data_IF_775117701850
#
_entry.id   IF_775117701850
#
_cell.length_a   1.000
_cell.length_b   1.000
_cell.length_c   1.000
_cell.angle_alpha   90.00
_cell.angle_beta   90.00
_cell.angle_gamma   90.00
#
_symmetry.space_group_name_H-M   'P 1'
#
loop_
_entity.id
_entity.type
_entity.pdbx_description
1 polymer ?
#
# COMPACT_ATOMS: atom_id res chain seq x y z
N UNK A 1 14.88 -10.66 -31.84
CA UNK A 1 15.70 -11.59 -30.29
C UNK A 1 15.07 -10.25 -29.31
N UNK A 2 14.09 -10.67 -28.81
CA UNK A 2 13.62 -9.96 -28.03
C UNK A 2 14.24 -9.66 -27.09
N UNK A 3 14.92 -8.42 -26.10
CA UNK A 3 15.59 -8.91 -24.70
C UNK A 3 14.80 -8.68 -24.07
N UNK A 4 14.89 -9.44 -22.43
CA UNK A 4 13.98 -9.67 -21.52
C UNK A 4 13.83 -8.78 -20.68
N UNK A 5 13.36 -8.14 -19.79
CA UNK A 5 13.03 -7.11 -19.29
C UNK A 5 13.76 -8.43 -17.71
N UNK A 6 15.09 -7.47 -17.44
CA UNK A 6 15.84 -8.35 -16.48
C UNK A 6 14.95 -7.61 -14.79
N UNK A 7 13.61 -7.58 -14.44
CA UNK A 7 13.50 -7.99 -13.29
C UNK A 7 13.35 -9.41 -12.46
N UNK A 8 14.45 -9.51 -12.07
CA UNK A 8 14.72 -10.77 -11.48
C UNK A 8 13.72 -10.71 -10.26
N UNK A 9 12.70 -12.21 -10.08
CA UNK A 9 12.09 -12.02 -8.78
C UNK A 9 12.40 -12.41 -7.41
N UNK A 10 13.47 -12.21 -7.24
CA UNK A 10 14.70 -12.92 -6.59
C UNK A 10 14.91 -12.36 -4.99
N UNK A 11 14.29 -11.20 -4.87
CA UNK A 11 14.23 -10.53 -3.14
C UNK A 11 12.97 -10.13 -2.93
N UNK A 12 11.71 -10.35 -3.66
CA UNK A 12 10.47 -10.17 -3.33
C UNK A 12 9.88 -11.63 -2.89
N UNK A 13 10.38 -12.34 -3.40
CA UNK A 13 9.32 -14.03 -3.14
C UNK A 13 9.77 -14.39 -1.90
N UNK A 14 11.22 -14.25 -1.49
CA UNK A 14 11.58 -14.78 -0.50
C UNK A 14 10.81 -13.87 0.89
N UNK A 15 10.17 -13.18 0.66
CA UNK A 15 9.62 -11.99 1.63
C UNK A 15 7.67 -12.28 2.16
N UNK A 16 7.52 -13.29 1.09
CA UNK A 16 6.00 -13.79 0.97
C UNK A 16 5.69 -15.44 1.45
N UNK A 17 6.52 -15.37 2.53
CA UNK A 17 6.06 -16.78 3.28
C UNK A 17 5.00 -15.83 4.38
N UNK A 18 3.71 -16.40 4.37
CA UNK A 18 3.09 -16.36 5.20
C UNK A 18 3.64 -16.97 6.51
N UNK A 19 4.19 -15.71 7.43
CA UNK A 19 4.08 -16.35 8.96
C UNK A 19 2.41 -16.13 10.12
N UNK A 20 1.81 -17.10 10.11
CA UNK A 20 0.87 -16.53 11.17
C UNK A 20 0.56 -15.73 12.50
N UNK A 21 2.07 -15.01 12.60
CA UNK A 21 2.16 -14.02 13.32
C UNK A 21 2.92 -13.03 12.76
N UNK A 22 2.43 -12.11 12.11
CA UNK A 22 2.61 -10.73 11.90
C UNK A 22 3.88 -9.81 12.22
N UNK A 23 4.89 -9.77 11.36
CA UNK A 23 5.93 -9.19 12.65
C UNK A 23 5.78 -7.84 12.88
N UNK A 24 5.73 -7.82 14.38
CA UNK A 24 5.03 -6.41 14.76
C UNK A 24 6.59 -5.56 15.47
N UNK A 25 7.63 -6.03 15.23
CA UNK A 25 8.50 -5.90 15.68
C UNK A 25 9.54 -6.17 14.67
N UNK A 26 10.52 -4.83 14.05
CA UNK A 26 11.71 -4.86 13.14
C UNK A 26 12.40 -5.60 13.81
N UNK A 27 13.15 -4.65 15.12
CA UNK A 27 14.79 -5.17 16.49
C UNK A 27 14.06 -4.33 17.56
N UNK A 28 14.84 -5.28 18.32
CA UNK A 28 14.62 -4.46 20.01
C UNK A 28 15.43 -3.69 19.77
N UNK A 29 15.89 -3.54 19.09
CA UNK A 29 17.06 -2.08 18.87
C UNK A 29 15.91 -0.90 18.54
N UNK A 30 15.20 -0.95 17.71
CA UNK A 30 14.39 0.09 16.71
C UNK A 30 13.10 0.05 17.89
N UNK A 31 12.63 -0.32 18.91
CA UNK A 31 11.86 -0.50 19.63
C UNK A 31 12.19 0.35 20.95
N UNK A 32 13.67 0.18 21.46
CA UNK A 32 14.13 0.96 22.47
C UNK A 32 14.46 2.38 21.70
N UNK A 33 14.86 2.57 20.52
CA UNK A 33 15.89 3.96 20.59
C UNK A 33 14.54 4.80 19.48
N UNK A 34 13.11 3.89 19.33
CA UNK A 34 12.22 4.84 17.97
C UNK A 34 10.84 4.39 19.09
N UNK A 35 10.64 3.49 19.98
CA UNK A 35 9.82 3.09 20.55
C UNK A 35 8.41 2.17 18.94
N UNK A 36 9.23 2.02 18.08
CA UNK A 36 8.34 1.14 17.33
C UNK A 36 8.13 -0.19 16.89
N UNK A 37 6.71 -0.06 17.01
CA UNK A 37 5.85 -1.57 17.05
C UNK A 37 4.53 -1.07 15.59
N UNK A 38 5.29 -1.75 14.72
CA UNK A 38 4.11 -1.82 13.91
C UNK A 38 2.64 -2.53 13.90
N UNK A 39 1.79 -1.82 13.66
CA UNK A 39 0.49 -2.10 13.84
C UNK A 39 -0.08 -3.39 13.07
N UNK A 40 -0.22 -4.59 13.66
CA UNK A 40 -1.29 -5.63 12.95
C UNK A 40 -2.12 -5.19 12.26
N UNK A 41 -2.40 -5.97 11.09
CA UNK A 41 -3.58 -6.23 10.03
C UNK A 41 -4.70 -5.71 10.55
N UNK A 42 -5.14 -6.48 11.36
CA UNK A 42 -5.91 -7.03 12.22
C UNK A 42 -6.78 -6.16 13.25
N UNK A 43 -6.00 -4.91 14.01
CA UNK A 43 -5.91 -4.07 14.07
C UNK A 43 -5.88 -2.46 13.54
N UNK A 44 -5.52 -2.80 12.17
CA UNK A 44 -5.29 -1.62 11.15
C UNK A 44 -6.72 -1.71 10.20
N UNK A 45 -7.29 -2.89 10.26
CA UNK A 45 -8.79 -2.88 9.70
C UNK A 45 -9.77 -2.79 10.57
N UNK A 46 -9.79 -3.30 11.74
CA UNK A 46 -10.74 -3.08 12.81
C UNK A 46 -10.67 -1.19 13.23
N UNK A 47 -9.56 -0.48 13.39
CA UNK A 47 -9.52 1.34 13.16
C UNK A 47 -10.22 1.32 12.06
N UNK A 48 -9.69 1.31 11.18
CA UNK A 48 -10.20 2.17 9.36
C UNK A 48 -11.56 1.60 9.67
N UNK A 49 -12.29 0.54 9.74
CA UNK A 49 -13.95 0.07 10.32
C UNK A 49 -14.20 1.12 10.65
N UNK A 50 -14.19 1.81 11.76
CA UNK A 50 -14.61 2.89 12.84
C UNK A 50 -14.82 3.86 11.41
N UNK A 51 -13.85 4.57 10.64
CA UNK A 51 -14.07 5.61 9.82
C UNK A 51 -14.45 5.15 8.64
N UNK A 52 -15.05 3.92 8.20
CA UNK A 52 -14.90 3.32 6.85
C UNK A 52 -15.59 4.04 6.25
N UNK A 53 -16.52 4.71 6.39
CA UNK A 53 -17.47 5.78 5.19
C UNK A 53 -16.11 6.98 4.30
N UNK A 54 -15.04 7.48 5.24
CA UNK A 54 -14.02 7.98 4.73
C UNK A 54 -13.17 7.41 3.75
N UNK A 55 -12.92 5.78 4.17
CA UNK A 55 -12.41 4.95 3.80
C UNK A 55 -12.25 4.64 2.25
N UNK A 56 -13.66 4.88 2.04
CA UNK A 56 -14.45 4.72 0.84
C UNK A 56 -14.82 5.46 -0.28
N UNK A 57 -14.04 6.83 0.42
CA UNK A 57 -14.43 7.66 -0.54
C UNK A 57 -13.17 8.44 -1.23
N UNK A 58 -13.17 8.05 -2.33
CA UNK A 58 -12.03 8.59 -3.29
C UNK A 58 -10.82 9.38 -2.77
N UNK A 59 -11.59 10.89 -2.27
CA UNK A 59 -11.25 12.52 -2.37
C UNK A 59 -11.03 12.68 -0.65
N UNK A 60 -11.23 11.48 -0.04
CA UNK A 60 -10.76 11.92 1.37
C UNK A 60 -9.46 11.76 2.21
N UNK A 61 -9.08 12.69 2.67
CA UNK A 61 -7.97 12.93 2.79
C UNK A 61 -7.58 12.09 4.15
N UNK A 62 -6.25 11.43 4.19
CA UNK A 62 -5.76 10.76 5.12
C UNK A 62 -4.27 11.32 5.92
N UNK A 63 -4.19 11.45 6.90
CA UNK A 63 -2.30 11.67 7.65
C UNK A 63 -2.62 10.67 8.35
N UNK A 64 -1.11 9.88 8.02
CA UNK A 64 -0.39 9.28 9.40
C UNK A 64 0.68 9.32 9.51
N UNK A 65 0.84 10.44 10.50
CA UNK A 65 2.00 10.91 10.93
C UNK A 65 3.34 10.14 11.47
N UNK A 66 2.97 8.87 11.95
CA UNK A 66 4.25 7.63 11.70
C UNK A 66 4.04 6.62 10.77
N UNK A 67 4.05 6.37 9.97
CA UNK A 67 3.66 5.95 9.15
C UNK A 67 4.19 4.11 9.45
N UNK A 68 5.40 4.61 9.38
CA UNK A 68 6.33 3.00 9.51
C UNK A 68 6.44 2.72 7.99
N UNK A 69 6.16 1.45 7.99
CA UNK A 69 6.24 0.30 6.30
C UNK A 69 4.82 0.87 5.96
N UNK A 70 3.76 1.64 6.56
CA UNK A 70 2.45 1.93 5.93
C UNK A 70 1.43 0.85 6.10
N UNK A 71 1.00 0.08 6.66
CA UNK A 71 -0.33 -0.55 7.29
C UNK A 71 -1.04 -0.35 6.96
N UNK A 72 -1.40 1.44 7.86
CA UNK A 72 -2.20 1.84 7.61
C UNK A 72 -3.04 2.26 5.90
N UNK A 73 -1.78 3.13 5.79
CA UNK A 73 -1.69 3.88 4.36
C UNK A 73 -2.14 3.15 3.04
N UNK A 74 -1.60 1.74 3.08
CA UNK A 74 -1.65 0.53 2.01
C UNK A 74 -3.34 -0.50 2.12
N UNK A 75 -3.76 -0.31 3.02
CA UNK A 75 -5.25 -0.75 3.32
C UNK A 75 -5.94 0.39 3.28
N UNK A 76 -6.06 1.62 3.25
CA UNK A 76 -6.82 2.87 3.06
C UNK A 76 -6.84 2.92 1.41
N UNK A 77 -5.29 2.91 1.01
CA UNK A 77 -4.92 2.75 -0.56
C UNK A 77 -6.27 1.59 -1.54
N UNK A 78 -5.87 0.63 -0.23
CA UNK A 78 -6.68 -1.20 -1.16
C UNK A 78 -7.94 -0.74 -1.31
N UNK A 79 -8.48 -0.10 0.27
CA UNK A 79 -10.02 0.00 0.13
C UNK A 79 -10.51 1.35 -0.65
N UNK A 80 -9.65 2.43 -0.87
CA UNK A 80 -10.01 3.40 -2.30
C UNK A 80 -10.11 2.69 -3.43
N UNK A 81 -9.20 2.59 -3.89
CA UNK A 81 -8.87 1.57 -5.10
C UNK A 81 -9.63 0.23 -5.53
N UNK A 82 -10.68 -0.55 -4.74
CA UNK A 82 -11.27 -1.05 -4.80
C UNK A 82 -13.00 -0.63 -5.26
N UNK A 83 -13.31 1.13 -4.40
CA UNK A 83 -14.04 1.64 -4.99
C UNK A 83 -14.19 2.00 -6.37
N UNK A 84 -12.67 3.01 -6.69
CA UNK A 84 -12.34 3.14 -7.97
C UNK A 84 -12.65 1.91 -9.24
N UNK A 85 -11.97 0.96 -8.78
CA UNK A 85 -12.56 -0.62 -9.75
C UNK A 85 -14.08 -0.46 -10.02
N UNK A 86 -15.36 -0.88 -8.54
CA UNK A 86 -16.01 -0.83 -8.89
C UNK A 86 -17.45 -0.10 -9.47
N UNK A 87 -16.82 1.81 -9.59
CA UNK A 87 -16.75 2.20 -10.17
C UNK A 87 -16.66 2.65 -11.83
N UNK A 88 -15.50 2.60 -11.99
CA UNK A 88 -14.83 2.80 -13.30
C UNK A 88 -14.15 2.11 -13.88
N UNK A 89 -13.57 1.06 -13.81
CA UNK A 89 -12.38 -0.31 -14.50
C UNK A 89 -13.13 -0.62 -16.29
N UNK A 90 -14.37 0.11 -16.49
CA UNK A 90 -14.85 -0.18 -17.65
C UNK A 90 -14.14 0.79 -18.78
N UNK A 91 -13.87 1.99 -17.57
CA UNK A 91 -12.65 2.67 -19.03
C UNK A 91 -11.61 3.03 -17.93
N UNK A 92 -10.30 2.67 -18.90
CA UNK A 92 -9.12 3.04 -18.02
C UNK A 92 -8.23 4.29 -17.25
N UNK A 93 -8.94 5.05 -18.85
CA UNK A 93 -8.69 6.42 -18.50
C UNK A 93 -9.44 6.87 -17.26
N UNK A 94 -10.37 6.57 -17.08
CA UNK A 94 -11.39 7.19 -16.01
C UNK A 94 -10.70 6.18 -14.83
N UNK A 95 -10.12 5.04 -14.30
CA UNK A 95 -9.75 3.93 -13.79
C UNK A 95 -8.41 5.07 -13.01
N UNK A 96 -7.83 5.36 -14.29
CA UNK A 96 -6.26 6.06 -14.50
C UNK A 96 -6.31 7.40 -13.41
N UNK A 97 -7.59 8.40 -13.87
CA UNK A 97 -7.69 9.53 -13.31
C UNK A 97 -7.82 9.74 -11.75
N UNK A 98 -9.26 8.35 -11.14
CA UNK A 98 -9.57 8.13 -9.86
C UNK A 98 -8.54 7.60 -8.80
N UNK A 99 -7.55 6.99 -9.58
CA UNK A 99 -6.52 6.06 -8.75
C UNK A 99 -5.35 7.07 -8.39
N UNK A 100 -5.55 8.26 -9.67
CA UNK A 100 -4.39 9.17 -9.44
C UNK A 100 -5.39 10.01 -7.67
N UNK A 101 -6.40 10.16 -8.18
CA UNK A 101 -6.34 11.41 -7.24
C UNK A 101 -6.95 10.20 -5.91
N UNK A 102 -7.14 9.09 -5.61
CA UNK A 102 -6.76 8.01 -4.43
C UNK A 102 -5.83 8.33 -3.90
N UNK A 103 -4.47 7.94 -4.49
CA UNK A 103 -3.49 7.95 -4.17
C UNK A 103 -3.03 9.63 -3.46
N UNK A 104 -3.06 10.34 -4.40
CA UNK A 104 -2.97 11.97 -4.06
C UNK A 104 -3.19 12.38 -2.90
N UNK A 105 -4.31 11.52 -2.42
CA UNK A 105 -5.37 11.55 -1.13
C UNK A 105 -4.43 11.31 0.42
N UNK A 106 -3.88 10.38 0.12
CA UNK A 106 -2.93 9.81 1.40
C UNK A 106 -1.57 10.35 1.81
N UNK A 107 -1.09 10.60 2.79
CA UNK A 107 0.19 11.21 3.13
C UNK A 107 0.60 10.17 4.36
N UNK A 108 1.75 9.99 4.42
CA UNK A 108 2.81 9.21 5.20
C UNK A 108 3.82 10.10 5.70
N UNK A 109 4.09 10.61 7.38
CA UNK A 109 5.16 10.91 7.57
C UNK A 109 6.22 9.76 8.28
N UNK A 110 7.54 9.24 8.28
CA UNK A 110 8.25 8.74 9.01
C UNK A 110 9.29 9.49 9.47
N UNK A 111 9.73 9.52 10.63
CA UNK A 111 11.38 9.44 10.81
C UNK A 111 12.63 8.62 10.22
N UNK A 112 12.67 7.67 9.82
CA UNK A 112 13.26 6.77 9.10
C UNK A 112 12.67 6.41 7.96
N UNK A 113 14.28 6.88 7.28
CA UNK A 113 14.17 6.79 5.86
C UNK A 113 14.17 4.87 4.64
N UNK A 114 14.22 4.18 5.75
CA UNK A 114 14.10 2.91 5.34
C UNK A 114 12.58 2.63 5.09
N UNK A 115 12.04 3.18 6.51
CA UNK A 115 10.55 2.72 6.39
C UNK A 115 9.72 3.56 4.99
N UNK A 116 9.97 4.63 5.05
CA UNK A 116 9.47 6.06 3.90
C UNK A 116 9.67 5.09 2.70
N UNK A 117 10.50 4.50 2.36
CA UNK A 117 11.48 3.72 0.94
C UNK A 117 10.14 2.60 1.13
N UNK A 118 10.27 1.65 1.69
CA UNK A 118 9.22 0.48 2.05
C UNK A 118 7.85 0.68 1.92
N UNK A 119 7.42 2.18 2.48
CA UNK A 119 6.11 2.49 2.52
C UNK A 119 5.34 2.56 1.16
N UNK A 120 6.89 3.64 -0.03
CA UNK A 120 6.19 3.92 -0.80
C UNK A 120 6.07 2.85 -1.91
N UNK A 121 7.33 1.82 -2.10
CA UNK A 121 7.11 0.44 -2.49
C UNK A 121 6.19 -0.53 -2.43
N UNK A 122 5.32 -0.43 -1.16
CA UNK A 122 4.19 -1.40 -0.83
C UNK A 122 3.13 -0.70 -1.40
N UNK A 123 3.34 1.00 -1.60
CA UNK A 123 1.94 1.59 -1.95
C UNK A 123 1.88 1.47 -3.73
N UNK A 124 3.16 1.63 -4.08
CA UNK A 124 3.29 1.35 -5.75
C UNK A 124 2.94 -0.09 -5.98
N UNK A 125 3.34 -1.36 -5.47
CA UNK A 125 2.97 -2.75 -5.60
C UNK A 125 1.60 -2.66 -5.53
N UNK A 126 0.78 -2.48 -4.24
CA UNK A 126 -0.84 -1.82 -4.34
C UNK A 126 -1.67 -1.86 -5.18
N UNK A 127 -0.94 -0.57 -5.86
CA UNK A 127 -1.57 0.05 -6.90
C UNK A 127 -1.32 -0.74 -8.28
N UNK A 128 0.00 -1.19 -8.53
CA UNK A 128 0.40 -2.09 -10.06
C UNK A 128 -0.09 -3.18 -9.86
N UNK A 129 -0.12 -3.99 -8.84
CA UNK A 129 -1.13 -4.91 -9.09
C UNK A 129 -2.50 -5.27 -9.34
N UNK A 130 -2.92 -3.80 -8.92
CA UNK A 130 -4.83 -4.06 -8.74
C UNK A 130 -4.79 -3.45 -10.58
N UNK A 131 -3.77 -2.60 -10.90
CA UNK A 131 -3.83 -1.77 -12.59
C UNK A 131 -3.51 -3.42 -13.79
N UNK A 132 -2.64 -3.94 -13.35
CA UNK A 132 -2.26 -5.11 -14.47
C UNK A 132 -3.14 -5.89 -14.20
N UNK A 133 -3.66 -6.52 -12.91
CA UNK A 133 -5.15 -6.94 -12.97
C UNK A 133 -6.15 -7.45 -13.99
N UNK A 134 -6.31 -5.40 -14.04
CA UNK A 134 -7.51 -5.18 -14.88
C UNK A 134 -7.62 -4.91 -16.31
N UNK A 135 -6.41 -4.49 -16.48
CA UNK A 135 -5.69 -3.96 -17.94
C UNK A 135 -4.61 -4.78 -18.46
N UNK A 136 -4.04 -5.63 -17.90
CA UNK A 136 -2.73 -6.81 -18.73
C UNK A 136 -1.63 -5.73 -19.17
N UNK A 137 -1.22 -4.85 -18.12
CA UNK A 137 -0.33 -4.19 -18.96
C UNK A 137 1.10 -5.24 -19.35
N UNK A 138 1.42 -5.22 -20.72
CA UNK A 138 2.52 -5.98 -20.31
C UNK A 138 3.93 -4.98 -20.81
N UNK A 139 4.44 -5.01 -20.09
CA UNK A 139 5.61 -3.94 -19.71
C UNK A 139 6.62 -4.24 -21.03
N UNK A 140 5.85 -3.61 -22.28
CA UNK A 140 7.16 -3.38 -23.06
C UNK A 140 8.73 -2.68 -23.27
#
# INVERSE_FOLDING_TARGET
>A
MPRGCPLTPSILDEMIETDPMEKQVISKKRVADHGEVLTAKREVNAMLDLVKQETERIESRFLEPACGTGNFLVEILSRKLAVVKSRYAKSQLEYERYAVLAISSIYGIDILADNVVACQHRLFDTFYKQYNALYKVDCK
#
